data_IF_720773045809
#
_entry.id   IF_720773045809
#
_cell.length_a   1.000
_cell.length_b   1.000
_cell.length_c   1.000
_cell.angle_alpha   90.00
_cell.angle_beta   90.00
_cell.angle_gamma   90.00
#
_symmetry.space_group_name_H-M   'P 1'
#
loop_
_entity.id
_entity.type
_entity.pdbx_description
1 polymer ?
#
# COMPACT_ATOMS: atom_id res chain seq x y z
N UNK A 1 4.09 45.29 -28.69
CA UNK A 1 5.41 44.48 -28.14
C UNK A 1 3.83 43.69 -27.15
N UNK A 2 2.99 43.75 -27.44
CA UNK A 2 1.91 42.20 -27.30
C UNK A 2 2.40 40.95 -27.68
N UNK A 3 2.69 41.08 -28.84
CA UNK A 3 3.20 39.89 -29.72
C UNK A 3 4.46 38.87 -29.15
N UNK A 4 5.15 39.99 -28.60
CA UNK A 4 6.38 39.21 -27.79
C UNK A 4 6.02 38.56 -26.29
N UNK A 5 5.02 38.82 -25.89
CA UNK A 5 5.07 38.05 -24.71
C UNK A 5 3.95 36.87 -24.82
N UNK A 6 3.12 36.87 -25.40
CA UNK A 6 2.21 36.09 -25.73
C UNK A 6 3.34 34.52 -26.49
N UNK A 7 4.68 34.87 -27.42
CA UNK A 7 5.25 34.22 -27.80
C UNK A 7 5.99 33.48 -26.49
N UNK A 8 6.33 34.60 -25.89
CA UNK A 8 7.05 33.73 -23.89
C UNK A 8 6.72 33.13 -23.87
N UNK A 9 5.29 33.36 -23.53
CA UNK A 9 4.43 32.23 -22.44
C UNK A 9 4.52 31.27 -22.74
N UNK A 10 3.75 31.25 -24.55
CA UNK A 10 3.79 29.68 -25.12
C UNK A 10 5.30 28.97 -25.29
N UNK A 11 6.36 29.29 -25.52
CA UNK A 11 7.93 28.88 -25.04
C UNK A 11 7.72 28.22 -23.70
N UNK A 12 7.13 29.07 -22.63
CA UNK A 12 7.41 28.56 -21.43
C UNK A 12 6.83 27.26 -21.01
N UNK A 13 5.32 27.65 -21.68
CA UNK A 13 4.44 26.00 -21.46
C UNK A 13 5.00 24.90 -22.25
N UNK A 14 5.42 25.23 -23.28
CA UNK A 14 6.00 24.16 -24.08
C UNK A 14 7.18 23.77 -23.56
N UNK A 15 7.86 24.50 -22.75
CA UNK A 15 9.06 23.69 -22.05
C UNK A 15 8.94 23.11 -20.79
N UNK A 16 7.93 23.52 -19.98
CA UNK A 16 7.25 22.97 -18.98
C UNK A 16 6.35 21.75 -18.87
N UNK A 17 5.74 21.77 -20.23
CA UNK A 17 5.20 20.45 -20.84
C UNK A 17 5.92 19.74 -21.44
N UNK A 18 7.07 20.20 -22.03
CA UNK A 18 8.55 18.74 -22.37
C UNK A 18 9.19 18.04 -21.24
N UNK A 19 9.33 19.47 -19.62
CA UNK A 19 9.91 18.99 -18.55
C UNK A 19 9.11 17.73 -18.19
N UNK A 20 8.08 17.80 -17.69
CA UNK A 20 6.78 17.05 -17.18
C UNK A 20 6.92 15.65 -18.05
N UNK A 21 6.93 15.51 -19.59
CA UNK A 21 7.08 14.38 -20.34
C UNK A 21 8.15 13.74 -19.95
N UNK A 22 9.46 14.47 -20.05
CA UNK A 22 10.46 13.55 -19.64
C UNK A 22 10.74 12.70 -18.60
N UNK A 23 9.90 13.69 -17.15
CA UNK A 23 10.02 12.82 -16.05
C UNK A 23 9.32 11.79 -15.43
N UNK A 24 8.14 11.55 -16.65
CA UNK A 24 7.56 10.38 -16.31
C UNK A 24 7.81 8.73 -17.19
N UNK A 25 8.94 8.82 -16.97
CA UNK A 25 10.15 7.78 -17.72
C UNK A 25 10.95 7.14 -16.60
N UNK A 26 10.82 7.98 -15.43
CA UNK A 26 12.33 7.84 -14.07
C UNK A 26 11.48 6.61 -13.02
N UNK A 27 10.52 6.28 -13.41
CA UNK A 27 9.53 5.67 -12.43
C UNK A 27 9.17 3.88 -12.29
N UNK A 28 10.13 3.49 -13.20
CA UNK A 28 10.10 1.92 -13.30
C UNK A 28 11.11 1.44 -13.44
N UNK A 29 12.20 0.99 -12.30
CA UNK A 29 13.34 0.43 -13.12
C UNK A 29 13.05 -1.16 -12.49
N UNK A 30 13.31 -2.29 -13.25
CA UNK A 30 13.76 -3.55 -13.14
C UNK A 30 15.10 -3.72 -12.35
N UNK A 31 14.76 -3.71 -10.76
CA UNK A 31 16.37 -3.81 -10.26
C UNK A 31 15.95 -5.56 -10.04
N UNK A 32 17.36 -6.24 -9.74
CA UNK A 32 17.72 -7.53 -9.52
C UNK A 32 17.20 -7.89 -7.95
N UNK A 33 16.24 -8.77 -7.51
CA UNK A 33 15.81 -9.16 -5.91
C UNK A 33 16.66 -9.00 -5.18
N UNK A 34 18.18 -9.13 -4.73
CA UNK A 34 18.88 -8.50 -3.94
C UNK A 34 19.32 -7.23 -3.93
N UNK A 35 18.95 -6.12 -4.95
CA UNK A 35 19.36 -4.97 -5.22
C UNK A 35 17.97 -3.92 -4.24
N UNK A 36 16.97 -4.69 -3.98
CA UNK A 36 16.01 -4.58 -3.16
C UNK A 36 16.19 -4.69 -2.18
N UNK A 37 16.57 -3.34 -1.21
CA UNK A 37 16.87 -3.77 0.52
C UNK A 37 16.10 -4.22 0.72
N UNK A 38 15.92 -4.85 2.46
CA UNK A 38 15.40 -4.79 3.41
C UNK A 38 13.84 -3.98 3.24
N UNK A 39 13.08 -4.75 2.93
CA UNK A 39 11.29 -4.15 3.01
C UNK A 39 11.10 -4.74 4.29
N UNK A 40 11.44 -5.89 4.91
CA UNK A 40 10.71 -6.55 6.29
C UNK A 40 11.37 -6.04 7.09
N UNK A 41 10.89 -5.08 7.82
CA UNK A 41 11.74 -4.66 8.97
C UNK A 41 11.71 -5.72 10.20
N UNK A 42 13.00 -6.01 11.05
CA UNK A 42 13.16 -7.08 11.81
C UNK A 42 12.09 -7.45 12.81
N UNK A 43 10.94 -6.53 13.23
CA UNK A 43 9.87 -6.62 13.73
C UNK A 43 8.49 -6.96 12.76
N UNK A 44 8.42 -7.43 11.82
CA UNK A 44 7.85 -7.80 11.09
C UNK A 44 8.05 -9.66 10.79
N UNK A 45 8.85 -10.03 11.72
CA UNK A 45 9.18 -11.36 11.90
C UNK A 45 7.49 -11.50 12.87
N UNK A 46 7.30 -12.68 12.63
CA UNK A 46 6.09 -13.34 13.13
C UNK A 46 6.85 -14.65 14.19
N UNK A 47 5.89 -14.12 15.36
CA UNK A 47 6.97 -14.90 16.41
C UNK A 47 5.96 -16.34 16.37
N UNK A 48 6.03 -17.18 17.07
CA UNK A 48 5.39 -18.99 16.67
C UNK A 48 3.91 -18.65 17.53
N UNK A 49 3.49 -18.45 15.96
CA UNK A 49 1.88 -18.36 15.55
C UNK A 49 1.43 -19.41 16.28
N UNK A 50 1.94 -20.95 16.67
CA UNK A 50 1.24 -21.89 17.10
C UNK A 50 -0.03 -21.70 18.17
N UNK A 51 0.71 -20.38 18.84
CA UNK A 51 -0.21 -20.30 20.62
C UNK A 51 -1.40 -19.04 19.80
N UNK A 52 -2.64 -19.99 19.70
CA UNK A 52 -4.02 -19.52 19.72
C UNK A 52 -4.55 -19.18 18.20
N UNK A 53 -4.03 -19.74 17.70
CA UNK A 53 -4.54 -20.87 16.35
C UNK A 53 -6.13 -21.56 16.37
N UNK A 54 -5.18 -22.74 17.12
CA UNK A 54 -6.51 -23.86 17.64
C UNK A 54 -8.06 -23.34 18.28
N UNK A 55 -7.20 -22.51 19.16
CA UNK A 55 -8.84 -21.50 19.96
C UNK A 55 -9.32 -20.51 19.00
N UNK A 56 -8.76 -19.80 18.27
CA UNK A 56 -9.43 -19.16 16.72
C UNK A 56 -10.37 -19.84 15.69
N UNK A 57 -9.89 -20.97 15.62
CA UNK A 57 -10.13 -22.03 14.65
C UNK A 57 -11.64 -22.61 15.34
N UNK A 58 -11.70 -23.04 16.63
CA UNK A 58 -12.99 -23.45 17.48
C UNK A 58 -13.74 -22.77 17.79
N UNK A 59 -13.71 -20.92 18.01
CA UNK A 59 -14.25 -20.08 17.73
C UNK A 59 -15.18 -20.10 16.76
N UNK A 60 -14.37 -19.77 15.48
CA UNK A 60 -15.46 -19.71 14.34
C UNK A 60 -15.86 -20.71 13.93
N UNK A 61 -15.27 -22.12 14.11
CA UNK A 61 -15.95 -22.73 14.01
C UNK A 61 -17.89 -23.24 14.95
N UNK A 62 -17.39 -22.69 16.14
CA UNK A 62 -18.27 -22.77 17.08
C UNK A 62 -19.17 -21.81 17.43
N UNK A 63 -18.80 -20.61 16.10
CA UNK A 63 -19.94 -19.89 16.18
C UNK A 63 -21.46 -19.47 16.54
N UNK A 64 -22.54 -21.11 16.47
CA UNK A 64 -23.38 -21.15 16.99
C UNK A 64 -24.05 -21.23 18.37
N UNK A 65 -22.31 -21.66 19.48
CA UNK A 65 -22.48 -22.00 20.65
C UNK A 65 -22.68 -20.51 21.61
N UNK A 66 -22.12 -19.53 20.72
CA UNK A 66 -21.63 -18.36 21.15
C UNK A 66 -20.14 -18.46 21.94
N UNK A 67 -18.97 -17.82 21.58
CA UNK A 67 -17.74 -17.60 21.43
C UNK A 67 -17.14 -17.18 22.90
N UNK A 68 -16.50 -17.49 23.53
CA UNK A 68 -15.57 -16.75 24.65
C UNK A 68 -15.87 -15.33 24.60
N UNK A 69 -16.46 -14.70 25.54
CA UNK A 69 -17.01 -13.15 25.12
C UNK A 69 -15.77 -12.42 24.94
N UNK A 70 -15.87 -11.48 23.53
CA UNK A 70 -14.81 -10.73 23.34
C UNK A 70 -15.39 -9.94 22.11
N UNK A 71 -16.17 -8.98 22.56
CA UNK A 71 -17.09 -8.32 21.61
C UNK A 71 -16.13 -7.75 20.32
N UNK A 72 -17.26 -8.00 19.43
CA UNK A 72 -16.99 -7.60 18.24
C UNK A 72 -17.54 -8.61 16.67
N UNK A 73 -18.39 -7.77 16.04
CA UNK A 73 -18.70 -8.16 14.80
C UNK A 73 -19.82 -9.53 14.11
N UNK A 74 -20.67 -10.03 14.60
CA UNK A 74 -21.72 -10.27 14.02
C UNK A 74 -22.42 -11.20 14.50
N UNK A 75 -23.93 -11.40 13.94
CA UNK A 75 -25.47 -11.67 14.57
C UNK A 75 -25.17 -13.59 15.30
N UNK A 76 -24.40 -13.50 16.42
CA UNK A 76 -23.89 -14.18 17.31
C UNK A 76 -24.83 -13.93 18.37
N UNK A 77 -26.67 -14.74 18.35
CA UNK A 77 -26.99 -14.99 19.12
C UNK A 77 -26.89 -15.66 20.44
N UNK A 78 -26.56 -15.69 21.46
CA UNK A 78 -26.55 -15.81 22.35
C UNK A 78 -26.40 -14.50 23.58
#
# INVERSE_FOLDING_TARGET
MQNTLARRIGNVVLALGALVALSSTVGCVKVAPYERGTLAHPTMVTDDMAIGVDAHVRGVSEGASGGLGGGGGGCGCN
#
